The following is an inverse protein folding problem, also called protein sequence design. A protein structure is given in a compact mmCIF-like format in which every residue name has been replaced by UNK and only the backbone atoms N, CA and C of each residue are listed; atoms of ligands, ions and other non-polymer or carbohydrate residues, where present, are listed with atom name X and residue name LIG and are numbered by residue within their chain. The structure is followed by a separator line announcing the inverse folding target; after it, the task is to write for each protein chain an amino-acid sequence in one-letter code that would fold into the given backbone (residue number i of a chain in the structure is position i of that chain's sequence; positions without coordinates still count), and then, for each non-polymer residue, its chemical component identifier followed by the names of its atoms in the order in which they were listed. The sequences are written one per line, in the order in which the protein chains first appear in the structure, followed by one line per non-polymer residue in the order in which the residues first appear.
data_IF_164773304537
#
_entry.id   IF_164773304537
#
_cell.length_a   1.000
_cell.length_b   1.000
_cell.length_c   1.000
_cell.angle_alpha   90.00
_cell.angle_beta   90.00
_cell.angle_gamma   90.00
#
_symmetry.space_group_name_H-M   'P 1'
#
loop_
_entity.id
_entity.type
_entity.pdbx_description
1 polymer ?
#
# COMPACT_ATOMS: atom_id res chain seq x y z
N UNK A 1 -4.09 8.22 7.00
CA UNK A 1 -5.48 8.14 6.27
C UNK A 1 -6.44 9.25 5.09
N UNK A 2 -6.62 9.61 6.23
CA UNK A 2 -7.39 11.18 5.35
C UNK A 2 -6.73 11.53 4.27
N UNK A 3 -5.64 12.00 4.60
CA UNK A 3 -4.70 12.45 3.11
C UNK A 3 -4.45 11.74 2.09
N UNK A 4 -4.69 10.56 1.86
CA UNK A 4 -4.98 9.50 1.24
C UNK A 4 -6.30 9.13 0.60
N UNK A 5 -6.95 9.28 0.94
CA UNK A 5 -8.89 9.71 1.28
C UNK A 5 -9.34 11.08 -0.17
N UNK A 6 -8.84 12.27 0.39
CA UNK A 6 -8.96 13.46 0.03
C UNK A 6 -8.53 13.31 -1.39
N UNK A 7 -6.76 12.76 -1.44
CA UNK A 7 -6.37 12.75 -2.96
C UNK A 7 -7.07 12.12 -4.13
N UNK A 8 -7.58 10.60 -3.33
CA UNK A 8 -7.94 9.72 -4.09
C UNK A 8 -9.31 10.23 -4.96
N UNK A 9 -10.13 10.68 -4.18
CA UNK A 9 -11.07 11.27 -4.46
C UNK A 9 -11.01 12.35 -5.29
N UNK A 10 -10.05 13.43 -5.34
CA UNK A 10 -9.85 14.38 -5.99
C UNK A 10 -9.68 14.19 -7.55
N UNK A 11 -8.45 13.17 -7.39
CA UNK A 11 -8.01 12.72 -8.82
C UNK A 11 -8.73 11.62 -9.83
N UNK A 12 -10.19 11.14 -9.18
CA UNK A 12 -11.00 10.13 -9.28
C UNK A 12 -11.62 10.72 -10.56
N UNK A 13 -11.55 12.51 -11.04
CA UNK A 13 -11.89 13.32 -11.66
C UNK A 13 -13.04 12.64 -12.95
N UNK A 14 -13.87 11.41 -12.08
CA UNK A 14 -15.41 11.23 -12.46
C UNK A 14 -16.43 11.21 -11.61
N UNK A 15 -17.34 11.98 -11.91
CA UNK A 15 -18.71 12.36 -10.54
C UNK A 15 -18.83 11.03 -9.92
N UNK A 16 -18.82 9.82 -10.50
CA UNK A 16 -19.24 8.56 -9.84
C UNK A 16 -18.18 7.37 -8.76
N UNK A 17 -16.80 8.20 -8.21
CA UNK A 17 -15.86 7.39 -7.41
C UNK A 17 -15.74 8.38 -6.30
N UNK A 18 -16.97 8.05 -5.09
CA UNK A 18 -16.44 8.39 -4.16
C UNK A 18 -15.98 7.59 -2.83
N UNK A 19 -14.50 7.90 -2.05
CA UNK A 19 -14.12 6.82 -1.28
C UNK A 19 -14.04 7.60 0.48
N UNK A 20 -14.19 6.70 1.46
CA UNK A 20 -14.29 7.14 2.44
C UNK A 20 -13.31 6.57 3.22
N UNK A 21 -12.84 6.95 4.41
CA UNK A 21 -11.53 6.33 5.31
C UNK A 21 -11.63 5.31 5.75
N UNK A 22 -13.50 4.49 6.05
CA UNK A 22 -13.69 3.64 6.05
C UNK A 22 -13.56 2.63 4.97
N UNK A 23 -13.57 2.91 3.74
CA UNK A 23 -13.09 1.83 2.61
C UNK A 23 -12.03 1.82 2.09
N UNK A 24 -10.90 2.93 2.56
CA UNK A 24 -9.30 2.59 2.56
C UNK A 24 -9.21 1.82 3.31
N UNK A 25 -9.41 1.79 4.68
CA UNK A 25 -8.77 0.80 5.81
C UNK A 25 -9.16 -0.39 5.31
N UNK A 26 -10.61 -1.06 4.66
CA UNK A 26 -11.42 -2.26 4.23
C UNK A 26 -10.36 -2.43 2.84
N UNK A 27 -9.80 -1.76 2.38
CA UNK A 27 -9.03 -2.32 0.96
C UNK A 27 -7.77 -2.43 1.62
N UNK A 28 -6.99 -1.59 2.70
CA UNK A 28 -5.48 -2.16 3.03
C UNK A 28 -5.91 -3.37 4.32
N UNK A 29 -6.97 -3.62 5.25
CA UNK A 29 -7.31 -4.95 5.09
C UNK A 29 -7.10 -6.14 4.27
N UNK A 30 -8.28 -5.85 3.35
CA UNK A 30 -7.68 -6.83 2.33
C UNK A 30 -6.33 -7.18 1.68
N UNK A 31 -6.18 -5.85 1.49
CA UNK A 31 -3.83 -6.20 0.83
C UNK A 31 -3.54 -7.04 1.83
N UNK A 32 -3.54 -7.02 3.48
CA UNK A 32 -3.06 -7.43 4.42
C UNK A 32 -3.23 -9.32 4.35
N UNK A 33 -4.86 -9.42 3.93
CA UNK A 33 -5.14 -10.51 4.41
C UNK A 33 -4.58 -11.32 2.59
N UNK A 34 -4.42 -10.49 1.61
CA UNK A 34 -4.07 -11.31 0.69
C UNK A 34 -2.68 -11.75 0.52
N UNK A 35 -1.70 -10.70 1.46
CA UNK A 35 -0.26 -11.33 1.49
C UNK A 35 -0.31 -12.46 2.54
N UNK A 36 -0.81 -13.06 3.64
CA UNK A 36 -1.07 -13.46 4.35
C UNK A 36 -1.74 -14.78 4.55
N UNK A 37 -2.73 -15.37 3.06
CA UNK A 37 -3.26 -16.36 2.60
C UNK A 37 -2.05 -16.42 1.42
N UNK A 38 -1.47 -17.67 1.38
CA UNK A 38 -0.60 -17.78 -0.35
C UNK A 38 -1.62 -18.37 -1.16
N UNK A 39 -2.53 -17.62 -2.00
CA UNK A 39 -3.34 -18.27 -2.84
C UNK A 39 -2.02 -18.20 -4.22
N UNK A 40 -2.36 -19.36 -5.67
CA UNK A 40 -1.65 -18.92 -6.54
C UNK A 40 -1.78 -17.75 -7.43
N UNK A 41 -2.97 -17.37 -7.54
CA UNK A 41 -2.79 -16.02 -8.09
C UNK A 41 -3.37 -14.95 -7.25
N UNK A 42 -3.62 -13.39 -7.26
CA UNK A 42 -3.96 -12.52 -6.79
C UNK A 42 -5.26 -12.20 -6.99
N UNK A 43 -5.78 -12.97 -8.53
CA UNK A 43 -7.20 -12.81 -8.61
C UNK A 43 -8.22 -13.66 -7.92
N UNK A 44 -7.63 -14.80 -7.03
CA UNK A 44 -8.66 -15.60 -6.30
C UNK A 44 -9.25 -15.36 -5.02
N UNK A 45 -8.48 -14.21 -4.26
CA UNK A 45 -8.78 -13.56 -2.84
C UNK A 45 -10.14 -12.97 -2.56
N UNK A 46 -10.73 -12.44 -4.23
CA UNK A 46 -11.78 -11.56 -3.94
C UNK A 46 -12.92 -12.44 -4.85
N UNK A 47 -12.43 -13.73 -5.15
CA UNK A 47 -13.55 -14.37 -5.50
C UNK A 47 -14.59 -14.87 -5.47
N UNK A 48 -15.92 -15.01 -5.77
CA UNK A 48 -17.52 -15.43 -5.11
C UNK A 48 -17.28 -16.95 -5.29
N UNK A 49 -16.64 -18.00 -6.27
CA UNK A 49 -16.72 -19.30 -6.20
C UNK A 49 -16.78 -19.91 -4.47
N UNK A 50 -17.45 -20.45 -4.57
CA UNK A 50 -17.58 -21.49 -2.96
C UNK A 50 -16.41 -21.89 -2.71
N UNK A 51 -15.91 -22.53 -3.48
CA UNK A 51 -14.77 -23.36 -2.94
C UNK A 51 -13.04 -22.42 -3.06
N UNK A 52 -13.40 -20.74 -3.72
CA UNK A 52 -12.30 -20.43 -3.15
C UNK A 52 -12.40 -19.08 -2.54
N UNK A 53 -13.86 -19.03 -2.10
CA UNK A 53 -14.04 -17.64 -0.85
C UNK A 53 -13.10 -17.47 0.17
N UNK A 54 -12.60 -16.61 0.29
CA UNK A 54 -12.63 -16.42 1.69
C UNK A 54 -13.22 -15.24 2.56
N UNK A 55 -14.69 -15.94 2.85
CA UNK A 55 -16.01 -15.65 3.36
C UNK A 55 -15.38 -13.95 3.72
N UNK A 56 -14.73 -13.90 4.45
CA UNK A 56 -14.10 -12.07 5.53
C UNK A 56 -13.73 -11.45 3.80
N UNK A 57 -13.28 -11.64 3.41
CA UNK A 57 -12.99 -10.77 2.27
C UNK A 57 -14.40 -10.14 1.20
N UNK A 58 -14.86 -11.35 0.88
CA UNK A 58 -16.26 -11.33 0.11
C UNK A 58 -17.19 -10.16 0.65
N UNK A 59 -17.63 -10.38 1.93
CA UNK A 59 -18.38 -9.47 2.88
C UNK A 59 -17.92 -7.89 3.06
N UNK A 60 -16.07 -7.45 3.29
CA UNK A 60 -15.89 -6.50 3.24
C UNK A 60 -16.06 -5.52 2.13
N UNK A 61 -15.90 -5.88 0.38
CA UNK A 61 -15.99 -5.48 -0.37
C UNK A 61 -15.73 -6.09 -1.30
N UNK A 62 -17.09 -5.87 -2.35
CA UNK A 62 -16.82 -6.18 -3.82
C UNK A 62 -15.53 -6.48 -4.97
N UNK A 63 -15.27 -7.29 -5.19
CA UNK A 63 -14.02 -6.95 -6.01
C UNK A 63 -13.77 -5.95 -7.14
N UNK A 64 -15.20 -5.65 -8.00
CA UNK A 64 -14.75 -4.77 -8.54
C UNK A 64 -14.97 -2.86 -8.04
N UNK A 65 -15.28 -3.04 -6.71
CA UNK A 65 -14.81 -1.77 -5.57
C UNK A 65 -13.51 -2.14 -5.40
N UNK A 66 -12.52 -2.83 -5.09
CA UNK A 66 -11.50 -3.14 -5.11
C UNK A 66 -10.31 -3.09 -6.06
N UNK A 67 -10.93 -3.02 -6.83
CA UNK A 67 -10.19 -3.06 -8.47
C UNK A 67 -10.38 -1.13 -8.55
N UNK A 68 -11.38 -0.38 -8.24
CA UNK A 68 -11.28 0.88 -8.77
C UNK A 68 -10.29 1.46 -7.58
N UNK A 69 -10.75 0.87 -6.29
CA UNK A 69 -9.85 1.75 -5.26
C UNK A 69 -8.16 1.80 -5.47
N UNK A 70 -7.93 0.44 -5.95
CA UNK A 70 -6.50 0.45 -6.47
C UNK A 70 -5.95 0.92 -7.95
N UNK A 71 -6.60 1.53 -8.46
CA UNK A 71 -6.64 2.16 -9.01
C UNK A 71 -6.51 3.79 -9.41
N UNK A 72 -7.08 4.14 -8.27
CA UNK A 72 -7.81 5.78 -7.69
C UNK A 72 -7.05 5.92 -6.21
N UNK A 73 -6.25 5.46 -6.33
CA UNK A 73 -5.67 5.42 -4.83
C UNK A 73 -4.36 6.40 -4.89
N UNK A 74 -4.24 7.57 -4.35
CA UNK A 74 -3.31 8.43 -4.32
C UNK A 74 -3.25 8.97 -3.38
N UNK A 75 -1.50 9.18 -3.10
CA UNK A 75 -1.13 9.78 -1.85
C UNK A 75 -0.62 10.84 -1.86
N UNK A 76 -0.17 11.69 -2.83
CA UNK A 76 0.15 13.14 -3.04
C UNK A 76 -0.49 13.70 -4.18
N UNK A 77 -0.88 15.18 -4.69
CA UNK A 77 -1.03 16.11 -4.70
C UNK A 77 -0.49 16.20 -6.48
N UNK A 78 -1.56 15.81 -7.16
CA UNK A 78 -1.03 15.35 -8.93
C UNK A 78 -0.90 17.01 -9.04
N UNK A 79 -1.46 18.03 -9.04
CA UNK A 79 -1.52 19.65 -9.19
C UNK A 79 -0.34 20.13 -8.42
N UNK A 80 0.78 19.70 -7.32
CA UNK A 80 1.73 20.38 -6.94
C UNK A 80 2.22 19.30 -6.21
N UNK A 81 2.90 19.19 -7.33
CA UNK A 81 4.33 17.62 -7.12
C UNK A 81 5.29 18.76 -7.36
N UNK A 82 6.42 18.15 -6.57
CA UNK A 82 7.87 19.04 -6.85
C UNK A 82 8.31 18.28 -8.25
N UNK A 83 9.46 18.90 -8.78
CA UNK A 83 9.88 18.37 -9.76
C UNK A 83 11.42 17.83 -9.21
N UNK A 84 11.89 18.11 -8.11
CA UNK A 84 12.91 18.10 -7.23
C UNK A 84 13.07 16.74 -6.87
N UNK A 85 11.60 15.97 -6.34
CA UNK A 85 12.11 14.81 -5.90
C UNK A 85 11.31 14.00 -7.12
N UNK A 86 11.87 12.79 -7.59
CA UNK A 86 11.73 11.99 -8.57
C UNK A 86 10.27 10.95 -8.05
N UNK A 87 10.79 10.70 -6.77
CA UNK A 87 9.51 9.94 -5.93
C UNK A 87 8.38 10.85 -5.49
N UNK A 88 7.99 12.24 -5.62
CA UNK A 88 7.01 12.98 -5.23
C UNK A 88 5.44 12.12 -5.29
N UNK A 89 5.34 11.43 -5.62
CA UNK A 89 3.98 10.73 -5.37
C UNK A 89 3.63 9.60 -4.62
N UNK A 90 4.76 9.19 -3.81
CA UNK A 90 5.21 8.03 -2.83
C UNK A 90 6.08 8.57 -1.57
N UNK A 91 6.53 10.01 -2.12
CA UNK A 91 7.01 10.59 -0.57
C UNK A 91 6.42 10.60 0.75
N UNK A 92 5.41 11.36 0.58
CA UNK A 92 4.39 11.60 1.62
C UNK A 92 4.02 10.13 2.45
N UNK A 93 4.10 9.13 1.42
CA UNK A 93 3.83 7.77 2.40
C UNK A 93 4.86 7.26 3.24
N UNK A 94 6.10 7.20 2.30
CA UNK A 94 7.63 7.50 3.24
C UNK A 94 7.69 8.24 4.29
N UNK A 95 7.30 9.09 4.32
CA UNK A 95 7.63 10.69 5.29
C UNK A 95 6.33 9.99 6.60
N UNK A 96 5.48 9.52 5.87
CA UNK A 96 4.75 9.23 6.98
C UNK A 96 5.23 7.81 7.93
N UNK A 97 5.59 7.03 6.93
CA UNK A 97 6.41 6.14 7.58
C UNK A 97 7.35 5.98 8.54
N UNK A 98 8.28 6.71 8.38
CA UNK A 98 9.91 7.06 9.27
C UNK A 98 8.90 8.09 10.07
N UNK A 99 8.15 8.76 10.35
CA UNK A 99 7.84 9.74 11.47
C UNK A 99 6.76 9.35 12.46
N UNK A 100 6.10 7.72 12.19
CA UNK A 100 5.56 6.86 13.04
C UNK A 100 6.65 5.87 13.40
N UNK A 101 7.92 5.64 12.89
CA UNK A 101 9.15 5.04 13.57
C UNK A 101 9.95 5.55 14.14
N UNK A 102 10.03 5.78 15.43
CA UNK A 102 10.90 6.46 16.34
C UNK A 102 11.27 5.74 16.93
N UNK A 103 12.42 4.65 17.05
CA UNK A 103 13.26 3.89 18.24
C UNK A 103 14.63 4.49 17.60
N UNK A 104 14.91 4.94 18.76
CA UNK A 104 16.83 4.86 19.08
C UNK A 104 17.37 3.84 19.28
N UNK A 105 18.12 3.16 18.67
CA UNK A 105 18.97 1.51 18.44
C UNK A 105 20.36 1.38 17.59
N UNK A 106 20.92 1.03 18.01
CA UNK A 106 22.25 0.92 17.39
C UNK A 106 22.09 0.33 15.75
N UNK A 107 23.17 0.49 14.86
CA UNK A 107 22.70 0.90 13.40
C UNK A 107 23.38 -0.41 12.88
N UNK A 108 22.28 -1.06 11.82
CA UNK A 108 23.48 -2.50 11.45
C UNK A 108 22.56 -2.05 10.03
N UNK A 109 23.76 -2.16 8.99
CA UNK A 109 23.41 -2.31 7.42
C UNK A 109 23.21 -3.96 7.26
N UNK A 110 22.46 -4.03 6.74
CA UNK A 110 22.29 -5.79 6.39
C UNK A 110 21.72 -5.22 4.71
N UNK A 111 22.46 -6.00 3.39
CA UNK A 111 22.30 -6.30 2.36
C UNK A 111 22.01 -7.65 1.90
N UNK A 112 21.01 -7.87 1.89
CA UNK A 112 20.45 -9.26 0.76
C UNK A 112 20.97 -9.28 -0.49
N UNK A 113 21.61 -10.23 -1.16
CA UNK A 113 22.65 -10.47 -1.93
C UNK A 113 21.76 -11.93 -2.60
N UNK A 114 21.10 -11.23 -3.68
CA UNK A 114 20.23 -12.22 -4.86
C UNK A 114 18.93 -11.83 -5.05
N UNK A 115 18.69 -11.11 -5.59
CA UNK A 115 17.48 -10.68 -5.62
C UNK A 115 16.48 -11.71 -6.54
N UNK A 116 15.11 -12.20 -6.36
CA UNK A 116 14.50 -12.98 -7.22
C UNK A 116 13.64 -12.60 -7.98
N UNK A 117 13.50 -11.47 -8.22
CA UNK A 117 13.23 -10.50 -9.25
C UNK A 117 13.94 -9.53 -9.64
N UNK A 118 14.20 -9.82 -10.99
CA UNK A 118 14.85 -8.91 -11.76
C UNK A 118 15.07 -7.53 -12.33
N UNK A 119 13.22 -7.05 -12.58
CA UNK A 119 12.98 -5.75 -12.19
C UNK A 119 12.13 -5.15 -11.50
N UNK A 120 12.59 -4.13 -11.01
CA UNK A 120 11.71 -3.46 -10.15
C UNK A 120 12.38 -2.24 -9.19
N UNK A 121 11.73 -1.42 -8.32
CA UNK A 121 12.39 -0.59 -7.63
C UNK A 121 13.51 -1.14 -6.56
N UNK A 122 14.43 -0.53 -5.89
CA UNK A 122 15.23 -0.92 -5.05
C UNK A 122 14.87 0.43 -3.79
N UNK A 123 14.42 0.03 -2.89
CA UNK A 123 13.99 0.34 -1.38
C UNK A 123 15.08 -0.13 -0.08
N UNK A 124 15.61 1.04 0.17
CA UNK A 124 17.12 0.77 1.32
C UNK A 124 15.96 0.97 2.63
N UNK A 125 16.05 -0.08 3.61
CA UNK A 125 15.75 -0.49 4.90
C UNK A 125 16.62 -0.10 6.01
N UNK A 126 16.41 0.36 7.25
CA UNK A 126 17.05 0.28 8.12
C UNK A 126 16.24 -0.41 9.31
N UNK A 127 16.92 -1.56 9.33
CA UNK A 127 16.30 -2.57 10.52
C UNK A 127 17.03 -3.15 11.75
N UNK A 128 16.44 -3.05 12.69
CA UNK A 128 17.04 -3.42 13.89
C UNK A 128 17.48 -5.12 13.76
N UNK A 129 18.26 -5.62 14.67
CA UNK A 129 18.63 -7.14 15.20
C UNK A 129 17.49 -7.94 15.19
N UNK A 130 16.15 -7.14 15.66
CA UNK A 130 15.33 -8.24 15.72
C UNK A 130 14.06 -8.23 14.20
N UNK A 131 14.96 -7.14 13.02
CA UNK A 131 13.99 -7.48 11.77
C UNK A 131 13.30 -6.34 11.94
N UNK A 132 13.03 -5.71 13.00
CA UNK A 132 12.39 -4.39 12.67
C UNK A 132 12.11 -3.11 12.13
N UNK A 133 11.92 -2.78 11.14
CA UNK A 133 12.32 -1.47 10.11
C UNK A 133 12.09 -0.46 11.19
N UNK A 134 12.59 0.77 11.02
CA UNK A 134 12.87 1.85 11.39
C UNK A 134 13.07 3.40 10.83
N UNK A 135 13.62 2.73 9.56
CA UNK A 135 13.71 4.32 8.47
C UNK A 135 13.58 3.34 7.07
N UNK A 136 12.52 4.30 6.55
CA UNK A 136 12.88 4.03 4.71
C UNK A 136 13.35 4.80 3.98
N UNK A 137 14.81 4.29 2.78
CA UNK A 137 15.01 5.47 1.60
C UNK A 137 14.82 5.17 0.56
#
# INVERSE_FOLDING_TARGET
MEHATVQTNVDSNKESFHTSTKDNRSFFGLLLLSGYHCLADAKYHLTVEPDLTVDAASKTMSRNRFHRLKRFLHFSDNQNLSSDDEMSKVSPLYQMLNDRQHVYGPIIWSAQLGDPIHVGYKVWMLCGTDGYPFYYK
#
